data_IF_213897141756
#
_entry.id   IF_213897141756
#
_cell.length_a   1.000
_cell.length_b   1.000
_cell.length_c   1.000
_cell.angle_alpha   90.00
_cell.angle_beta   90.00
_cell.angle_gamma   90.00
#
_symmetry.space_group_name_H-M   'P 1'
#
loop_
_entity.id
_entity.type
_entity.pdbx_description
1 polymer ?
#
# COMPACT_ATOMS: atom_id res chain seq x y z
N UNK A 1 32.28 -10.45 -21.56
CA UNK A 1 31.97 -8.81 -21.30
C UNK A 1 33.20 -8.34 -19.89
N UNK A 2 34.47 -8.14 -19.74
CA UNK A 2 34.81 -7.53 -18.55
C UNK A 2 34.98 -6.50 -18.15
N UNK A 3 34.53 -6.24 -16.84
CA UNK A 3 34.01 -4.61 -16.55
C UNK A 3 35.36 -4.19 -15.86
N UNK A 4 35.92 -3.04 -16.35
CA UNK A 4 37.49 -2.16 -16.27
C UNK A 4 37.88 -2.03 -14.94
N UNK A 5 37.04 -2.34 -13.94
CA UNK A 5 37.08 -1.55 -12.64
C UNK A 5 36.92 -2.59 -11.48
N UNK A 6 37.11 -4.41 -11.96
CA UNK A 6 37.00 -5.44 -11.18
C UNK A 6 36.12 -5.72 -9.98
N UNK A 7 35.30 -4.67 -10.17
CA UNK A 7 34.36 -4.97 -8.99
C UNK A 7 33.44 -5.90 -9.40
N UNK A 8 32.71 -7.04 -9.02
CA UNK A 8 32.22 -8.18 -8.94
C UNK A 8 30.86 -7.73 -8.98
N UNK A 9 29.92 -7.71 -10.01
CA UNK A 9 28.57 -7.63 -9.68
C UNK A 9 27.98 -8.63 -8.43
N UNK A 10 27.01 -8.27 -7.64
CA UNK A 10 26.60 -8.95 -6.63
C UNK A 10 25.82 -9.70 -7.07
N UNK A 11 25.67 -11.32 -7.08
CA UNK A 11 24.44 -12.45 -7.75
C UNK A 11 23.42 -12.46 -6.82
N UNK A 12 22.16 -11.52 -6.67
CA UNK A 12 20.86 -12.06 -6.31
C UNK A 12 20.15 -12.95 -6.57
N UNK A 13 19.75 -13.67 -5.58
CA UNK A 13 19.52 -15.22 -6.12
C UNK A 13 18.40 -15.26 -5.11
N UNK A 14 17.03 -16.32 -5.44
CA UNK A 14 16.07 -16.29 -4.92
C UNK A 14 16.04 -17.50 -3.82
N UNK A 15 15.59 -17.60 -2.62
CA UNK A 15 15.80 -18.36 -1.59
C UNK A 15 14.89 -20.04 -2.49
N UNK A 16 14.80 -21.15 -2.02
CA UNK A 16 14.08 -21.97 -2.30
C UNK A 16 13.16 -21.66 -1.33
N UNK A 17 11.92 -22.28 -1.70
CA UNK A 17 10.65 -22.47 -1.26
C UNK A 17 10.46 -23.15 -0.12
N UNK A 18 10.55 -22.65 1.76
CA UNK A 18 10.52 -23.60 2.33
C UNK A 18 9.61 -22.57 3.69
N UNK A 19 9.33 -23.41 4.88
CA UNK A 19 8.50 -22.35 6.12
C UNK A 19 9.05 -21.42 6.43
N UNK A 20 10.69 -21.04 6.35
CA UNK A 20 11.28 -20.23 6.66
C UNK A 20 11.14 -19.23 5.65
N UNK A 21 10.98 -19.62 4.22
CA UNK A 21 10.82 -18.55 3.04
C UNK A 21 9.68 -17.72 3.24
N UNK A 22 8.43 -18.71 3.28
CA UNK A 22 7.07 -18.70 3.30
C UNK A 22 7.21 -17.58 4.44
N UNK A 23 7.19 -17.82 5.61
CA UNK A 23 6.88 -16.69 6.81
C UNK A 23 8.01 -15.67 6.67
N UNK A 24 9.45 -15.67 6.03
CA UNK A 24 10.39 -14.21 6.17
C UNK A 24 9.28 -13.49 4.77
N UNK A 25 8.79 -14.09 3.78
CA UNK A 25 7.69 -13.15 2.49
C UNK A 25 6.72 -13.07 3.47
N UNK A 26 6.24 -13.58 4.40
CA UNK A 26 4.54 -12.91 4.91
C UNK A 26 5.05 -11.91 5.99
N UNK A 27 6.28 -12.49 6.73
CA UNK A 27 6.31 -10.59 7.95
C UNK A 27 6.80 -9.87 7.08
N UNK A 28 7.69 -10.05 5.62
CA UNK A 28 8.44 -8.97 5.10
C UNK A 28 6.84 -8.01 4.43
N UNK A 29 5.40 -8.54 3.71
CA UNK A 29 4.50 -8.65 3.06
C UNK A 29 3.88 -6.93 4.26
N UNK A 30 3.93 -7.78 5.89
CA UNK A 30 3.07 -6.52 6.95
C UNK A 30 4.27 -5.44 6.71
N UNK A 31 5.43 -5.48 6.74
CA UNK A 31 6.19 -3.98 6.48
C UNK A 31 6.28 -3.19 5.61
N UNK A 32 5.56 -3.84 4.10
CA UNK A 32 5.44 -2.95 2.93
C UNK A 32 4.04 -2.39 3.37
N UNK A 33 2.92 -2.78 4.09
CA UNK A 33 1.90 -2.11 4.54
C UNK A 33 1.67 -1.06 5.74
N UNK A 34 2.71 -1.15 6.26
CA UNK A 34 2.73 -0.43 7.76
C UNK A 34 3.75 0.77 7.00
N UNK A 35 5.00 0.32 6.06
CA UNK A 35 5.69 1.58 5.36
C UNK A 35 4.45 2.64 4.60
N UNK A 36 3.63 2.38 3.87
CA UNK A 36 2.23 2.57 3.46
C UNK A 36 1.56 3.11 4.50
N UNK A 37 1.57 2.64 5.05
CA UNK A 37 0.45 3.85 6.15
C UNK A 37 1.07 4.51 7.10
N UNK A 38 2.18 4.52 7.25
CA UNK A 38 3.09 5.52 8.00
C UNK A 38 3.12 6.75 7.13
N UNK A 39 3.64 6.30 5.53
CA UNK A 39 3.53 7.46 4.62
C UNK A 39 2.63 8.03 4.30
N UNK A 40 1.40 7.81 4.38
CA UNK A 40 0.23 7.85 4.29
C UNK A 40 0.05 8.79 5.36
N UNK A 41 0.18 8.38 6.43
CA UNK A 41 -0.16 9.47 7.74
C UNK A 41 0.63 10.72 7.79
N UNK A 42 2.09 10.79 7.36
CA UNK A 42 3.14 11.67 7.55
C UNK A 42 2.59 12.56 6.05
N UNK A 43 1.94 12.20 4.97
CA UNK A 43 1.31 12.88 4.16
C UNK A 43 -0.12 14.10 4.98
N UNK A 44 -0.55 13.06 5.43
CA UNK A 44 -1.93 13.34 6.18
C UNK A 44 -1.60 14.90 7.01
N UNK A 45 -0.42 14.23 8.00
CA UNK A 45 -0.19 15.41 8.44
C UNK A 45 0.36 17.02 8.11
N UNK A 46 1.52 16.89 7.11
CA UNK A 46 1.51 17.88 5.91
C UNK A 46 0.61 18.17 5.55
N UNK A 47 -0.60 17.33 4.95
CA UNK A 47 -2.12 18.10 4.73
C UNK A 47 -2.34 19.15 5.36
N UNK A 48 -2.06 19.16 6.85
CA UNK A 48 -2.95 20.01 8.03
C UNK A 48 -1.92 21.37 8.09
N UNK A 49 -1.08 21.71 7.28
CA UNK A 49 -0.47 22.61 7.08
C UNK A 49 -1.13 23.92 6.87
N UNK A 50 -0.87 25.20 6.98
CA UNK A 50 -1.71 26.55 6.33
C UNK A 50 -1.20 26.51 4.49
N UNK A 51 -2.14 26.23 3.67
CA UNK A 51 -1.71 26.76 2.54
C UNK A 51 -1.55 25.41 1.95
N UNK A 52 -1.95 24.25 2.18
CA UNK A 52 -1.07 22.92 1.37
C UNK A 52 -1.42 22.40 0.69
N UNK A 53 -1.19 21.54 -0.55
CA UNK A 53 -1.88 21.35 -1.42
C UNK A 53 -2.99 19.93 -1.44
N UNK A 54 -2.29 19.56 0.13
CA UNK A 54 -2.90 17.88 0.20
C UNK A 54 -3.88 18.17 1.44
N UNK A 55 -4.34 19.29 1.87
CA UNK A 55 -5.46 19.96 2.42
C UNK A 55 -6.53 18.98 2.27
N UNK A 56 -7.26 19.29 0.68
CA UNK A 56 -8.32 18.30 0.81
C UNK A 56 -8.25 16.36 0.70
N UNK A 57 -6.50 16.07 0.09
CA UNK A 57 -6.09 15.07 0.13
C UNK A 57 -6.46 13.77 1.62
N UNK A 58 -5.95 15.11 2.46
CA UNK A 58 -5.84 14.40 3.97
C UNK A 58 -6.59 13.74 4.53
N UNK A 59 -7.73 13.88 4.48
CA UNK A 59 -8.97 12.70 4.77
C UNK A 59 -8.82 11.57 4.42
N UNK A 60 -8.74 11.47 3.45
CA UNK A 60 -8.40 10.12 2.36
C UNK A 60 -7.29 9.51 2.34
N UNK A 61 -6.00 10.28 2.49
CA UNK A 61 -4.76 9.97 3.53
C UNK A 61 -4.94 9.29 4.74
N UNK A 62 -5.56 9.47 5.46
CA UNK A 62 -6.15 8.59 6.94
C UNK A 62 -6.88 7.72 6.53
N UNK A 63 -7.54 7.68 5.70
CA UNK A 63 -8.75 6.48 5.22
C UNK A 63 -7.34 5.45 3.91
N UNK A 64 -6.73 5.68 3.68
CA UNK A 64 -5.92 4.94 3.45
C UNK A 64 -4.80 4.49 4.28
N UNK A 65 -4.07 4.98 5.33
CA UNK A 65 -3.47 4.52 6.13
C UNK A 65 -3.86 3.34 7.26
N UNK A 66 -5.62 3.59 7.49
CA UNK A 66 -6.29 2.92 8.21
C UNK A 66 -6.27 1.63 7.34
N UNK A 67 -6.88 1.67 6.10
CA UNK A 67 -6.84 0.48 5.26
C UNK A 67 -5.28 -0.73 5.74
N UNK A 68 -4.60 0.09 5.06
CA UNK A 68 -2.82 -0.36 4.99
C UNK A 68 -2.72 -0.88 6.32
N UNK A 69 -3.17 0.12 7.52
CA UNK A 69 -2.72 -1.01 8.51
C UNK A 69 -3.69 -1.93 8.82
N UNK A 70 -4.86 -2.02 8.51
CA UNK A 70 -5.82 -3.08 9.00
C UNK A 70 -5.96 -4.17 8.07
N UNK A 71 -4.79 -4.06 6.96
CA UNK A 71 -4.47 -5.48 6.05
C UNK A 71 -3.81 -6.31 6.92
N UNK A 72 -2.24 -5.52 8.05
CA UNK A 72 -1.36 -6.22 8.80
C UNK A 72 -2.44 -6.98 9.55
N UNK A 73 -3.43 -6.96 10.30
CA UNK A 73 -4.06 -7.18 11.45
C UNK A 73 -5.53 -8.21 11.53
N UNK A 74 -5.88 -7.77 10.04
CA UNK A 74 -6.93 -8.61 9.57
C UNK A 74 -6.94 -9.50 8.70
N UNK A 75 -7.53 -10.81 9.18
CA UNK A 75 -7.19 -12.42 8.56
C UNK A 75 -8.05 -11.67 7.04
N UNK A 76 -7.14 -12.92 5.90
CA UNK A 76 -6.82 -12.92 4.72
C UNK A 76 -6.56 -14.07 4.68
N UNK A 77 -7.83 -14.12 3.46
CA UNK A 77 -7.26 -16.16 2.82
C UNK A 77 -5.81 -16.66 2.05
N UNK A 78 -5.19 -15.13 2.09
CA UNK A 78 -3.84 -15.27 1.30
C UNK A 78 -2.65 -15.45 2.43
N UNK A 79 -2.65 -14.76 3.94
CA UNK A 79 -1.90 -14.47 4.77
C UNK A 79 -2.69 -14.34 6.14
N UNK A 80 -2.05 -14.65 7.30
CA UNK A 80 -2.27 -14.92 8.75
C UNK A 80 -2.23 -12.99 9.27
N UNK A 81 -2.46 -13.24 10.16
CA UNK A 81 -2.36 -11.76 11.18
C UNK A 81 -1.19 -11.21 11.59
N UNK A 82 -0.57 -10.19 11.71
CA UNK A 82 0.77 -9.60 12.22
C UNK A 82 0.52 -9.95 13.78
N UNK A 83 -0.41 -9.69 14.24
CA UNK A 83 -0.96 -10.21 15.46
C UNK A 83 -0.85 -11.55 15.82
N UNK A 84 -0.14 -12.47 15.48
CA UNK A 84 0.16 -13.67 15.34
C UNK A 84 1.32 -14.10 15.75
N UNK A 85 2.38 -12.41 15.44
CA UNK A 85 3.93 -13.13 15.82
C UNK A 85 4.13 -11.63 16.85
N UNK A 86 3.75 -10.86 16.31
CA UNK A 86 3.50 -9.55 17.49
C UNK A 86 2.71 -9.41 18.45
N UNK A 87 2.96 -8.80 19.72
CA UNK A 87 1.93 -8.13 20.58
C UNK A 87 1.76 -6.66 20.41
N UNK A 88 0.78 -6.13 19.68
CA UNK A 88 0.10 -4.56 20.36
C UNK A 88 1.14 -4.01 22.00
N UNK A 89 1.07 -2.73 22.14
CA UNK A 89 1.74 -2.94 23.19
C UNK A 89 0.35 -2.59 24.30
N UNK A 90 0.80 -2.63 25.34
CA UNK A 90 -1.03 -1.99 26.01
C UNK A 90 -1.20 -0.53 26.32
N UNK A 91 -0.21 -0.01 25.88
CA UNK A 91 -0.45 1.53 25.71
C UNK A 91 -0.86 1.98 24.85
N UNK A 92 -0.90 1.60 23.52
CA UNK A 92 -1.29 1.08 22.10
C UNK A 92 -2.49 0.72 21.75
N UNK A 93 -3.20 -0.03 22.55
CA UNK A 93 -3.82 -1.23 22.50
C UNK A 93 -5.68 -0.32 22.39
N UNK A 94 -5.46 1.38 22.63
CA UNK A 94 -6.96 1.81 22.44
C UNK A 94 -7.05 2.21 21.02
N UNK A 95 -6.04 2.65 20.93
CA UNK A 95 -5.84 3.41 19.19
C UNK A 95 -5.63 2.37 18.41
N UNK A 96 -5.24 1.00 18.46
CA UNK A 96 -5.52 -0.11 17.90
C UNK A 96 -7.26 -0.41 17.46
N UNK A 97 -7.46 -0.55 18.72
CA UNK A 97 -9.22 -0.76 18.65
C UNK A 97 -9.74 0.25 18.00
N UNK A 98 -9.83 1.72 18.10
CA UNK A 98 -10.03 2.96 17.71
C UNK A 98 -9.78 2.39 15.84
N UNK A 99 -8.67 2.58 15.59
CA UNK A 99 -8.67 2.37 14.12
C UNK A 99 -8.98 1.08 13.51
N UNK A 100 -9.29 0.18 14.02
CA UNK A 100 -9.87 -1.06 13.57
C UNK A 100 -11.44 -0.74 13.27
N UNK A 101 -12.21 -0.28 14.41
CA UNK A 101 -13.45 0.08 14.96
C UNK A 101 -14.02 1.14 13.65
N UNK A 102 -12.93 2.17 13.54
CA UNK A 102 -13.08 3.20 12.03
C UNK A 102 -13.20 3.02 10.85
N UNK A 103 -12.10 2.08 10.47
CA UNK A 103 -12.04 0.89 9.40
C UNK A 103 -13.73 0.23 9.04
N UNK A 104 -13.85 -0.55 10.20
CA UNK A 104 -14.82 -1.25 9.85
C UNK A 104 -16.73 -0.31 10.01
N UNK A 105 -16.90 0.75 10.70
CA UNK A 105 -17.91 1.43 10.43
C UNK A 105 -17.99 2.19 9.64
N UNK A 106 -16.55 2.65 9.13
CA UNK A 106 -16.56 4.19 8.41
C UNK A 106 -16.35 3.96 6.71
N UNK A 107 -14.87 3.14 6.57
CA UNK A 107 -14.45 2.21 5.67
C UNK A 107 -14.73 1.15 4.84
N UNK A 108 -15.31 0.39 5.57
CA UNK A 108 -15.56 -0.56 5.13
C UNK A 108 -17.10 -0.96 4.80
N UNK A 109 -17.97 -0.13 5.57
CA UNK A 109 -19.92 -0.22 5.44
C UNK A 109 -20.37 0.80 5.18
N UNK A 110 -19.73 2.25 5.10
CA UNK A 110 -20.50 3.52 5.10
C UNK A 110 -21.86 3.54 6.48
N UNK A 111 -21.62 3.01 7.18
CA UNK A 111 -22.42 2.90 8.34
C UNK A 111 -22.41 3.59 9.58
N UNK A 112 -21.61 4.83 9.05
CA UNK A 112 -21.36 5.50 10.36
C UNK A 112 -21.22 6.86 10.31
N UNK A 113 -21.60 7.20 11.40
CA UNK A 113 -22.37 8.66 11.27
C UNK A 113 -21.48 9.47 10.77
N UNK A 114 -20.05 9.23 10.68
CA UNK A 114 -18.74 9.78 9.96
C UNK A 114 -19.23 10.18 8.64
N UNK A 115 -19.22 9.67 8.30
CA UNK A 115 -19.74 9.67 6.57
C UNK A 115 -21.25 9.47 6.49
N UNK A 116 -22.20 10.81 6.24
CA UNK A 116 -23.63 11.10 6.14
C UNK A 116 -23.97 11.61 5.18
N UNK A 117 -24.73 10.91 3.68
CA UNK A 117 -25.37 11.69 2.60
C UNK A 117 -26.82 12.13 2.87
N UNK A 118 -26.88 13.27 3.14
CA UNK A 118 -28.49 13.70 3.26
C UNK A 118 -29.04 14.36 2.16
N UNK A 119 -30.00 14.10 1.83
CA UNK A 119 -30.74 14.32 0.47
C UNK A 119 -31.40 16.05 0.41
N UNK A 120 -30.58 16.86 -0.57
CA UNK A 120 -31.03 18.63 0.03
C UNK A 120 -31.84 18.81 -1.36
N UNK A 121 -32.31 19.76 -1.13
CA UNK A 121 -33.03 20.79 -2.30
C UNK A 121 -32.66 21.71 -2.36
N UNK A 122 -31.98 22.49 -3.45
CA UNK A 122 -32.23 24.16 -3.67
C UNK A 122 -33.41 24.36 -4.41
N UNK A 123 -33.90 25.20 -3.39
CA UNK A 123 -34.98 25.88 -3.71
C UNK A 123 -34.67 28.07 -3.85
N UNK A 124 -35.69 27.87 -4.93
CA UNK A 124 -35.77 29.71 -5.63
C UNK A 124 -35.84 30.88 -3.66
N UNK A 125 -34.90 31.35 -3.69
CA UNK A 125 -35.15 32.21 -2.15
C UNK A 125 -36.61 32.95 -2.35
N UNK A 126 -37.12 33.45 -3.08
CA UNK A 126 -38.47 34.64 -3.27
C UNK A 126 -39.87 33.29 -3.42
N UNK A 127 -39.86 32.38 -4.67
CA UNK A 127 -40.59 31.87 -4.84
C UNK A 127 -40.39 30.48 -3.85
N UNK A 128 -39.90 30.51 -3.36
CA UNK A 128 -39.69 28.74 -2.59
C UNK A 128 -40.01 27.61 -3.66
N UNK A 129 -39.73 27.65 -4.60
CA UNK A 129 -39.98 26.81 -5.88
C UNK A 129 -38.63 25.42 -5.62
N UNK A 130 -38.70 24.40 -5.70
CA UNK A 130 -37.76 22.94 -5.93
C UNK A 130 -37.01 23.73 -7.24
N UNK A 131 -36.15 23.72 -7.33
CA UNK A 131 -35.17 24.38 -8.49
C UNK A 131 -34.38 23.20 -8.94
N UNK A 132 -33.85 22.21 -7.69
CA UNK A 132 -33.18 21.22 -7.60
C UNK A 132 -33.10 20.16 -6.63
N UNK A 133 -32.65 18.80 -7.23
CA UNK A 133 -32.88 17.70 -5.96
C UNK A 133 -31.40 17.17 -5.99
N UNK A 134 -30.43 17.03 -4.58
CA UNK A 134 -28.94 16.60 -4.63
C UNK A 134 -29.47 15.54 -3.76
N UNK A 135 -27.56 15.08 -3.31
CA UNK A 135 -27.42 15.02 -2.09
C UNK A 135 -26.40 15.23 -1.77
N UNK A 136 -26.14 16.01 -0.35
CA UNK A 136 -24.65 16.41 -0.09
C UNK A 136 -23.93 15.25 1.10
N UNK A 137 -22.60 14.73 1.05
CA UNK A 137 -21.99 13.62 1.65
C UNK A 137 -20.86 14.64 2.58
N UNK A 138 -21.44 14.36 3.57
CA UNK A 138 -20.51 14.85 5.19
C UNK A 138 -19.63 13.97 5.08
N UNK A 139 -18.14 14.05 5.29
CA UNK A 139 -17.20 13.06 5.80
C UNK A 139 -15.97 13.57 6.63
N UNK A 140 -16.44 12.87 8.20
CA UNK A 140 -15.39 13.40 9.26
C UNK A 140 -14.39 12.56 9.02
N UNK A 141 -12.68 12.83 9.03
CA UNK A 141 -12.13 11.95 9.57
C UNK A 141 -11.84 11.31 10.95
N UNK A 142 -10.53 10.89 11.15
CA UNK A 142 -9.97 10.46 12.36
C UNK A 142 -9.22 12.15 13.15
N UNK A 143 -9.90 12.34 14.04
CA UNK A 143 -9.47 13.35 14.92
C UNK A 143 -7.57 14.16 15.01
N UNK A 144 -7.11 15.16 14.78
CA UNK A 144 -5.69 15.15 14.80
C UNK A 144 -5.10 14.98 16.00
N UNK A 145 -5.48 14.56 17.08
CA UNK A 145 -4.38 13.81 18.03
C UNK A 145 -4.60 12.33 18.22
N UNK A 146 -5.74 11.79 17.34
CA UNK A 146 -5.88 10.51 17.19
C UNK A 146 -4.95 10.18 15.94
N UNK A 147 -4.88 10.77 15.29
CA UNK A 147 -3.62 10.66 13.51
C UNK A 147 -2.08 10.44 14.02
N UNK A 148 -2.21 11.23 15.19
CA UNK A 148 -0.85 11.69 16.12
C UNK A 148 -0.41 10.35 16.78
N UNK A 149 -1.41 9.51 17.37
CA UNK A 149 -1.35 8.61 17.73
C UNK A 149 -1.09 7.41 17.40
N UNK A 150 -2.15 7.25 16.23
CA UNK A 150 -2.04 6.43 15.45
C UNK A 150 -0.97 5.88 14.81
N UNK A 151 -0.09 6.95 14.13
CA UNK A 151 1.07 7.16 13.30
C UNK A 151 2.25 7.14 14.50
N UNK A 152 2.11 6.98 15.73
CA UNK A 152 3.12 6.10 16.95
C UNK A 152 2.80 5.06 16.96
N UNK A 153 1.51 4.58 16.80
CA UNK A 153 1.22 2.85 16.67
C UNK A 153 1.90 2.23 15.27
N UNK A 154 1.35 2.77 14.61
CA UNK A 154 2.57 2.20 13.33
C UNK A 154 3.69 2.44 13.26
N UNK A 155 4.47 3.04 13.78
CA UNK A 155 6.07 3.11 13.96
C UNK A 155 6.61 2.22 15.24
N UNK A 156 5.71 1.96 15.87
CA UNK A 156 5.86 0.88 16.91
C UNK A 156 5.93 -0.61 16.84
N UNK A 157 4.93 -0.85 15.79
CA UNK A 157 4.85 -2.16 14.80
C UNK A 157 5.59 -2.49 13.84
N UNK A 158 5.82 -1.72 12.79
CA UNK A 158 7.25 -1.58 12.18
C UNK A 158 8.54 -2.38 13.10
N UNK A 159 8.81 -1.58 14.27
CA UNK A 159 10.01 -2.01 15.07
C UNK A 159 9.97 -2.75 15.90
N UNK A 160 8.81 -3.97 16.11
CA UNK A 160 8.25 -4.61 16.44
C UNK A 160 8.30 -6.11 15.46
N UNK A 161 7.85 -5.70 14.40
CA UNK A 161 8.02 -6.73 12.96
C UNK A 161 9.27 -6.84 12.71
N UNK A 162 10.42 -5.81 12.60
CA UNK A 162 11.53 -5.77 12.61
C UNK A 162 12.36 -6.91 13.48
N UNK A 163 12.11 -6.85 15.17
CA UNK A 163 12.54 -7.60 15.92
C UNK A 163 12.15 -9.28 15.52
N UNK A 164 10.79 -8.93 14.98
CA UNK A 164 10.07 -10.97 14.75
C UNK A 164 11.02 -11.11 13.17
N UNK A 165 10.90 -10.27 12.60
CA UNK A 165 12.05 -10.98 11.04
C UNK A 165 13.57 -11.57 11.58
N UNK A 166 13.81 -10.95 12.30
CA UNK A 166 15.42 -11.44 12.30
C UNK A 166 15.92 -13.06 12.56
N UNK A 167 14.87 -13.92 13.90
CA UNK A 167 15.02 -14.79 13.89
C UNK A 167 15.02 -15.76 12.31
N UNK A 168 14.11 -15.46 11.71
CA UNK A 168 13.40 -16.09 10.67
C UNK A 168 14.79 -15.71 9.47
N UNK A 169 15.52 -14.18 9.33
CA UNK A 169 16.64 -14.09 8.38
C UNK A 169 17.93 -14.71 8.97
N UNK A 170 18.21 -15.24 10.66
CA UNK A 170 19.22 -15.80 10.87
C UNK A 170 19.40 -17.14 9.90
N UNK A 171 17.78 -17.88 10.97
CA UNK A 171 17.95 -18.96 9.74
C UNK A 171 18.03 -19.38 8.38
N UNK A 172 17.24 -18.66 7.49
CA UNK A 172 17.66 -18.49 6.02
C UNK A 172 18.77 -18.12 5.85
N UNK A 173 19.77 -16.88 6.57
CA UNK A 173 20.83 -17.00 5.99
C UNK A 173 21.71 -18.11 6.32
N UNK A 174 22.00 -18.58 7.69
CA UNK A 174 22.54 -19.76 7.66
C UNK A 174 22.17 -20.99 7.35
N UNK A 175 20.99 -20.97 6.51
CA UNK A 175 20.50 -22.33 5.78
C UNK A 175 21.44 -22.28 4.30
N UNK A 176 21.16 -20.82 4.09
CA UNK A 176 22.19 -20.66 3.06
C UNK A 176 23.54 -20.90 2.98
N UNK A 177 24.28 -20.23 3.92
CA UNK A 177 25.65 -20.56 4.51
C UNK A 177 26.12 -22.18 3.81
N UNK A 178 25.10 -23.07 4.48
CA UNK A 178 25.33 -24.71 4.81
C UNK A 178 25.00 -25.08 2.92
N UNK A 179 24.31 -24.08 2.68
CA UNK A 179 24.12 -24.53 1.02
C UNK A 179 25.47 -24.75 -0.05
N UNK A 180 25.78 -25.56 -0.73
CA UNK A 180 27.34 -25.88 -2.08
C UNK A 180 27.31 -24.69 -2.46
N UNK A 181 28.29 -23.93 -2.75
CA UNK A 181 28.49 -22.51 -3.61
C UNK A 181 28.21 -22.41 -5.13
N UNK A 182 27.93 -24.33 -5.58
CA UNK A 182 27.03 -24.10 -7.00
C UNK A 182 26.02 -24.05 -7.12
N UNK A 183 25.50 -24.53 -6.17
CA UNK A 183 23.55 -24.54 -6.24
C UNK A 183 23.27 -22.99 -5.74
N UNK A 184 24.16 -22.66 -4.77
CA UNK A 184 23.72 -21.20 -4.62
C UNK A 184 24.00 -20.17 -6.05
N UNK A 185 24.74 -20.56 -6.36
CA UNK A 185 25.00 -19.83 -7.53
C UNK A 185 24.11 -19.73 -8.95
N UNK A 186 23.69 -21.09 -8.73
CA UNK A 186 22.48 -21.15 -9.81
C UNK A 186 21.21 -20.80 -9.80
N UNK A 187 20.84 -20.28 -7.90
CA UNK A 187 19.74 -20.01 -7.41
C UNK A 187 18.86 -19.15 -8.79
N UNK A 188 17.71 -19.06 -8.90
CA UNK A 188 16.43 -18.66 -10.01
C UNK A 188 16.33 -17.44 -9.59
N UNK A 189 16.00 -16.03 -10.22
CA UNK A 189 15.54 -15.23 -10.36
C UNK A 189 13.87 -15.39 -10.55
N UNK A 190 13.09 -14.04 -9.85
CA UNK A 190 12.06 -14.53 -10.42
C UNK A 190 11.74 -14.08 -11.53
N UNK A 191 10.77 -14.75 -12.08
CA UNK A 191 10.58 -14.71 -13.36
C UNK A 191 9.52 -13.31 -13.28
N UNK A 192 9.48 -12.40 -14.50
CA UNK A 192 9.17 -11.14 -14.76
C UNK A 192 7.76 -11.74 -15.61
N UNK A 193 6.79 -11.51 -15.95
CA UNK A 193 5.89 -11.53 -16.79
C UNK A 193 5.55 -9.86 -17.10
N UNK A 194 5.71 -9.85 -18.30
CA UNK A 194 4.94 -8.77 -18.98
C UNK A 194 3.74 -9.06 -19.78
N UNK A 195 2.60 -7.87 -19.68
CA UNK A 195 1.53 -8.22 -20.21
C UNK A 195 1.12 -6.46 -20.23
N UNK A 196 0.13 -6.16 -21.16
CA UNK A 196 -0.42 -4.82 -21.45
C UNK A 196 -1.37 -4.76 -20.52
N UNK A 197 -1.48 -3.15 -20.21
CA UNK A 197 -2.36 -2.75 -19.52
C UNK A 197 -3.74 -3.05 -19.76
N UNK A 198 -4.42 -3.21 -20.58
CA UNK A 198 -5.66 -3.81 -21.28
C UNK A 198 -5.77 -5.63 -20.22
N UNK A 199 -5.08 -5.99 -20.68
CA UNK A 199 -4.87 -7.17 -20.26
C UNK A 199 -4.88 -7.64 -18.66
N UNK A 200 -5.17 -6.26 -17.56
CA UNK A 200 -5.45 -6.50 -15.95
C UNK A 200 -6.40 -6.99 -15.63
N UNK A 201 -6.52 -8.34 -15.08
CA UNK A 201 -6.96 -8.94 -14.60
C UNK A 201 -6.73 -9.27 -12.63
N UNK A 202 -7.98 -8.60 -12.36
CA UNK A 202 -7.88 -8.26 -10.63
C UNK A 202 -7.89 -9.48 -9.74
N UNK A 203 -8.79 -10.66 -10.38
CA UNK A 203 -8.66 -11.45 -9.28
C UNK A 203 -7.36 -12.31 -9.77
N UNK A 204 -6.55 -12.63 -10.78
CA UNK A 204 -5.73 -13.09 -10.26
C UNK A 204 -4.94 -13.39 -9.00
N UNK A 205 -4.94 -14.52 -8.41
CA UNK A 205 -4.11 -14.82 -7.12
C UNK A 205 -2.48 -14.95 -7.13
N UNK A 206 -1.49 -14.61 -6.44
CA UNK A 206 -0.58 -15.23 -6.03
C UNK A 206 -0.37 -16.74 -5.27
N UNK A 207 0.50 -17.50 -5.67
CA UNK A 207 0.71 -18.90 -5.25
C UNK A 207 1.36 -18.15 -3.69
N UNK A 208 1.33 -18.27 -2.66
CA UNK A 208 1.39 -18.05 -1.37
C UNK A 208 3.04 -17.88 -1.05
N UNK A 209 4.27 -19.07 -2.04
CA UNK A 209 5.37 -18.71 -2.32
C UNK A 209 5.73 -18.17 -3.88
N UNK A 210 6.20 -16.78 -4.23
CA UNK A 210 6.13 -16.03 -5.36
C UNK A 210 7.18 -16.44 -6.34
N UNK A 211 6.79 -16.62 -7.47
CA UNK A 211 8.21 -17.18 -8.21
C UNK A 211 8.08 -16.19 -9.55
N UNK A 212 7.08 -15.34 -9.35
CA UNK A 212 7.44 -14.56 -10.48
C UNK A 212 6.26 -13.40 -10.35
N UNK A 213 6.21 -12.41 -10.93
CA UNK A 213 5.65 -11.06 -10.74
C UNK A 213 5.43 -10.29 -12.15
N UNK A 214 4.12 -9.69 -12.17
CA UNK A 214 3.30 -9.25 -13.64
C UNK A 214 3.32 -7.71 -13.32
N UNK A 215 4.21 -7.48 -14.12
CA UNK A 215 4.25 -5.99 -14.83
C UNK A 215 3.74 -5.65 -15.75
N UNK A 216 2.79 -4.52 -15.51
CA UNK A 216 1.70 -4.32 -16.61
C UNK A 216 2.24 -2.89 -17.35
N UNK A 217 2.26 -2.63 -18.92
CA UNK A 217 2.92 -1.91 -19.84
C UNK A 217 2.11 -0.81 -20.13
N UNK A 218 1.46 0.05 -20.44
CA UNK A 218 0.64 0.79 -21.45
C UNK A 218 1.30 1.17 -22.98
N UNK A 219 0.46 0.62 -23.87
CA UNK A 219 1.07 0.93 -25.20
C UNK A 219 1.81 2.13 -25.16
N UNK A 220 3.04 2.45 -25.35
CA UNK A 220 3.59 4.23 -25.44
C UNK A 220 2.74 4.42 -26.29
N UNK A 221 2.10 6.01 -25.59
CA UNK A 221 1.53 6.52 -27.02
C UNK A 221 2.33 7.14 -27.50
N UNK A 222 2.19 7.17 -28.99
CA UNK A 222 2.90 7.01 -29.84
C UNK A 222 3.15 8.03 -30.01
N UNK A 223 4.33 8.93 -29.80
CA UNK A 223 4.35 10.41 -29.86
C UNK A 223 4.57 10.60 -31.33
N UNK A 224 3.65 10.19 -31.80
CA UNK A 224 3.33 10.94 -33.56
C UNK A 224 3.41 12.39 -33.32
N UNK A 225 4.26 13.26 -32.86
CA UNK A 225 4.73 14.70 -33.19
C UNK A 225 5.33 14.21 -34.37
N UNK A 226 4.77 14.11 -35.54
CA UNK A 226 4.62 13.70 -37.31
C UNK A 226 3.90 15.29 -37.58
N UNK A 227 4.80 16.45 -36.75
CA UNK A 227 4.81 18.04 -37.49
C UNK A 227 4.15 18.10 -38.50
N UNK A 228 2.52 18.39 -38.58
CA UNK A 228 1.47 18.72 -40.09
C UNK A 228 2.31 20.23 -40.38
N UNK A 229 3.79 20.10 -40.72
CA UNK A 229 3.92 21.15 -41.55
C UNK A 229 3.75 21.23 -42.85
N UNK A 230 2.50 21.53 -43.27
CA UNK A 230 1.78 22.00 -44.70
C UNK A 230 2.95 22.80 -45.27
N UNK A 231 3.55 22.22 -46.50
CA UNK A 231 4.34 23.45 -47.70
C UNK A 231 3.02 24.82 -47.89
N UNK A 232 3.80 25.95 -47.08
CA UNK A 232 2.49 26.76 -48.03
C UNK A 232 3.01 27.56 -49.52
N UNK A 233 2.33 26.76 -50.25
CA UNK A 233 2.83 27.41 -51.88
C UNK A 233 2.34 28.85 -51.85
N UNK A 234 3.50 29.60 -52.08
CA UNK A 234 3.39 31.03 -52.26
C UNK A 234 2.64 31.64 -53.80
N UNK A 235 1.97 32.52 -53.77
CA UNK A 235 1.35 33.23 -54.91
C UNK A 235 2.19 33.46 -56.20
#
# INVERSE_FOLDING_TARGET
MNNPNGRRTPLVVTLRDSADARLFVELSSYGSDLTEARHALDLAVQGKEEGSPLAEAAPYLVGFAVVAYCRTILHSNVRGRLTDHVTVPAELSVVHDQVRAFRNATIAHSQSELAVTYPTALLDADTLEVQYVGAATMISSLPSPLVGRFRTLVAVMEELLDVAIQPVRARLEAALRAMDPRERATGALPTVQEKLANEFEPRTKRPPYPTSHTIYWEPGASTDDSDGAQPRTAP
#
